data_IF_901895179113
#
_entry.id   IF_901895179113
#
_cell.length_a   1.000
_cell.length_b   1.000
_cell.length_c   1.000
_cell.angle_alpha   90.00
_cell.angle_beta   90.00
_cell.angle_gamma   90.00
#
_symmetry.space_group_name_H-M   'P 1'
#
loop_
_entity.id
_entity.type
_entity.pdbx_description
1 polymer ?
#
# COMPACT_ATOMS: atom_id res chain seq x y z
N UNK A 1 11.19 21.85 5.00
CA UNK A 1 10.27 21.13 4.65
C UNK A 1 8.34 21.42 5.49
N UNK A 2 7.46 21.39 4.24
CA UNK A 2 6.09 21.22 4.49
C UNK A 2 5.94 20.18 5.62
N UNK A 3 4.95 20.43 6.26
CA UNK A 3 4.25 18.90 7.03
C UNK A 3 3.51 18.49 6.31
N UNK A 4 3.27 17.47 6.18
CA UNK A 4 2.32 16.04 5.03
C UNK A 4 1.35 16.45 5.86
N UNK A 5 0.28 16.53 4.48
CA UNK A 5 -1.20 16.59 4.74
C UNK A 5 -1.88 15.32 5.35
N UNK A 6 -1.10 14.43 5.24
CA UNK A 6 -0.99 12.89 5.75
C UNK A 6 -0.44 12.13 5.65
N UNK A 7 -0.09 11.01 7.12
CA UNK A 7 0.67 10.27 7.35
C UNK A 7 -0.36 9.25 7.65
N UNK A 8 0.67 7.95 6.37
CA UNK A 8 -0.12 6.70 5.71
C UNK A 8 0.97 5.46 6.40
N UNK A 9 0.48 4.77 7.46
CA UNK A 9 1.23 3.99 8.16
C UNK A 9 0.92 2.70 7.44
N UNK A 10 1.83 1.95 7.13
CA UNK A 10 1.68 0.75 6.26
C UNK A 10 2.51 -0.58 6.88
N UNK A 11 1.81 -1.59 7.05
CA UNK A 11 2.73 -3.14 7.59
C UNK A 11 3.96 -3.46 6.29
N UNK A 12 4.74 -3.68 7.18
CA UNK A 12 6.03 -4.02 6.89
C UNK A 12 6.05 -5.00 5.52
N UNK A 13 5.39 -6.17 5.62
CA UNK A 13 4.71 -6.91 4.99
C UNK A 13 3.65 -6.51 3.58
N UNK A 14 2.97 -5.80 3.70
CA UNK A 14 2.10 -5.22 2.59
C UNK A 14 3.03 -4.08 1.37
N UNK A 15 4.15 -3.56 2.30
CA UNK A 15 5.09 -2.51 1.45
C UNK A 15 6.00 -3.53 0.84
N UNK A 16 6.27 -4.78 1.51
CA UNK A 16 7.72 -5.59 0.75
C UNK A 16 6.75 -6.36 -0.25
N UNK A 17 5.61 -6.51 -0.24
CA UNK A 17 4.61 -7.32 -1.39
C UNK A 17 4.50 -5.78 -2.83
N UNK A 18 4.33 -5.32 -2.30
CA UNK A 18 4.27 -3.71 -3.13
C UNK A 18 5.56 -4.10 -3.98
N UNK A 19 6.17 -3.49 -3.42
CA UNK A 19 8.04 -3.59 -3.74
C UNK A 19 8.12 -4.74 -4.49
N UNK A 20 7.76 -5.56 -4.54
CA UNK A 20 8.38 -7.44 -5.15
C UNK A 20 7.14 -7.42 -6.05
N UNK A 21 6.01 -6.83 -6.27
CA UNK A 21 5.27 -6.76 -7.54
C UNK A 21 6.03 -5.65 -8.29
N UNK A 22 5.90 -4.78 -7.78
CA UNK A 22 6.62 -3.29 -8.77
C UNK A 22 8.07 -3.78 -9.41
N UNK A 23 8.85 -4.60 -8.72
CA UNK A 23 9.63 -5.19 -9.69
C UNK A 23 10.08 -5.97 -10.68
N UNK A 24 8.92 -7.19 -9.99
CA UNK A 24 8.08 -8.15 -11.03
C UNK A 24 7.89 -7.44 -12.38
N UNK A 25 6.91 -6.30 -12.28
CA UNK A 25 6.35 -5.76 -13.63
C UNK A 25 7.66 -5.12 -14.52
N UNK A 26 8.39 -4.49 -14.21
CA UNK A 26 9.86 -3.92 -14.12
C UNK A 26 9.93 -4.82 -14.99
N UNK A 27 10.64 -6.20 -14.41
CA UNK A 27 11.72 -7.25 -15.04
C UNK A 27 10.77 -8.02 -16.26
N UNK A 28 9.42 -7.77 -16.28
CA UNK A 28 8.42 -8.43 -17.36
C UNK A 28 8.16 -6.89 -18.54
N UNK A 29 8.29 -6.37 -18.10
CA UNK A 29 8.21 -4.94 -19.40
C UNK A 29 6.86 -4.62 -19.18
N UNK A 30 6.14 -5.07 -18.02
CA UNK A 30 4.55 -4.87 -18.01
C UNK A 30 4.47 -3.19 -17.47
N UNK A 31 3.57 -2.18 -17.66
CA UNK A 31 3.52 -0.98 -17.08
C UNK A 31 2.16 -0.64 -16.19
N UNK A 32 2.05 -1.71 -15.69
CA UNK A 32 0.71 -1.39 -14.66
C UNK A 32 0.96 -2.40 -13.60
N UNK A 33 1.32 -2.11 -12.04
CA UNK A 33 0.93 -2.79 -10.69
C UNK A 33 -0.44 -2.90 -10.50
N UNK A 34 -1.39 -2.39 -11.07
CA UNK A 34 -3.45 -2.13 -11.12
C UNK A 34 -3.29 -3.72 -11.72
N UNK A 35 -2.82 -4.09 -13.24
CA UNK A 35 -3.52 -5.06 -14.14
C UNK A 35 -2.78 -6.51 -13.40
N UNK A 36 -1.74 -6.35 -13.12
CA UNK A 36 -1.20 -7.66 -12.16
C UNK A 36 -1.65 -7.53 -10.58
N UNK A 37 -2.02 -6.76 -9.84
CA UNK A 37 -2.76 -7.02 -8.75
C UNK A 37 -3.93 -7.52 -8.52
N UNK A 38 -4.76 -7.02 -9.47
CA UNK A 38 -6.02 -7.80 -9.99
C UNK A 38 -5.94 -9.11 -10.85
N UNK A 39 -4.78 -9.35 -11.63
CA UNK A 39 -4.68 -11.01 -12.07
C UNK A 39 -4.64 -11.39 -11.16
N UNK A 40 -3.60 -11.16 -9.72
CA UNK A 40 -3.28 -12.44 -9.23
C UNK A 40 -4.50 -12.22 -7.96
N UNK A 41 -5.71 -11.33 -7.81
CA UNK A 41 -6.92 -11.34 -6.99
C UNK A 41 -7.38 -12.41 -7.25
N UNK A 42 -7.37 -13.65 -8.23
CA UNK A 42 -8.21 -14.79 -8.15
C UNK A 42 -7.60 -15.53 -8.06
N UNK A 43 -6.21 -15.66 -7.76
CA UNK A 43 -5.45 -17.22 -7.45
C UNK A 43 -5.39 -16.63 -5.88
N UNK A 44 -6.24 -16.42 -4.92
CA UNK A 44 -6.07 -15.89 -3.86
C UNK A 44 -6.69 -16.76 -2.85
N UNK A 45 -6.50 -18.28 -2.64
CA UNK A 45 -7.29 -19.26 -1.70
C UNK A 45 -8.17 -19.12 -0.60
N UNK A 46 -7.15 -18.10 0.37
CA UNK A 46 -7.03 -18.08 2.09
C UNK A 46 -7.57 -16.76 1.65
N UNK A 47 -8.66 -16.32 2.99
CA UNK A 47 -9.01 -15.08 3.25
C UNK A 47 -7.82 -13.81 3.77
N UNK A 48 -6.89 -14.58 4.30
CA UNK A 48 -5.74 -13.05 4.85
C UNK A 48 -5.20 -12.93 3.36
N UNK A 49 -5.01 -13.92 2.42
CA UNK A 49 -4.33 -13.99 1.11
C UNK A 49 -5.18 -12.88 0.58
N UNK A 50 -6.69 -13.07 0.24
CA UNK A 50 -7.46 -11.83 -0.27
C UNK A 50 -7.53 -10.77 0.98
N UNK A 51 -7.11 -10.54 1.61
CA UNK A 51 -7.24 -9.05 3.20
C UNK A 51 -5.62 -8.68 2.50
N UNK A 52 -3.89 -9.40 2.45
CA UNK A 52 -3.27 -8.41 2.22
C UNK A 52 -3.23 -8.45 0.80
N UNK A 53 -3.81 -8.61 -0.32
CA UNK A 53 -3.64 -8.14 -1.70
C UNK A 53 -4.97 -7.11 -1.74
N UNK A 54 -5.90 -6.80 -1.05
CA UNK A 54 -6.75 -5.70 -1.04
C UNK A 54 -6.11 -4.43 -0.57
N UNK A 55 -5.04 -4.55 0.52
CA UNK A 55 -4.68 -3.89 1.36
C UNK A 55 -2.81 -3.18 0.26
N UNK A 56 -2.44 -3.93 0.01
CA UNK A 56 -1.37 -3.74 -1.27
C UNK A 56 -2.24 -2.98 -2.59
N UNK A 57 -3.30 -3.35 -2.97
CA UNK A 57 -3.83 -2.26 -3.96
C UNK A 57 -4.71 -1.62 -3.47
N UNK A 58 -5.20 -0.95 -2.20
CA UNK A 58 -5.26 0.35 -2.03
C UNK A 58 -4.04 1.29 -1.53
N UNK A 59 -2.40 0.61 -1.57
CA UNK A 59 -1.43 1.46 -0.60
C UNK A 59 -0.88 1.65 -2.50
N UNK A 60 -1.00 0.64 -3.28
CA UNK A 60 -0.08 1.53 -4.50
C UNK A 60 -1.39 2.16 -5.72
N UNK A 61 -2.93 2.36 -5.60
CA UNK A 61 -3.46 2.89 -5.84
C UNK A 61 -3.97 3.96 -5.49
N UNK A 62 -2.87 4.53 -4.07
CA UNK A 62 -3.75 5.63 -3.07
C UNK A 62 -4.80 5.55 -3.05
N UNK A 63 -5.74 4.76 -2.58
CA UNK A 63 -7.08 4.57 -2.81
C UNK A 63 -7.19 5.32 -1.08
N UNK A 64 -6.32 4.81 0.23
CA UNK A 64 -6.02 5.62 1.10
C UNK A 64 -5.55 7.15 1.25
N UNK A 65 -5.39 7.87 -0.05
CA UNK A 65 -4.58 8.61 -0.19
C UNK A 65 -5.38 9.53 -1.49
N UNK A 66 -6.71 9.70 -0.83
CA UNK A 66 -7.00 10.75 -2.49
C UNK A 66 -6.46 11.77 -2.59
N UNK A 67 -6.02 11.97 -4.06
CA UNK A 67 -5.78 12.88 -4.94
C UNK A 67 -3.89 13.44 -4.70
N UNK A 68 -3.30 13.00 -5.98
CA UNK A 68 -2.11 14.02 -6.26
C UNK A 68 -2.08 15.69 -6.07
N UNK A 69 -2.99 15.87 -5.10
CA UNK A 69 -2.95 17.78 -4.94
C UNK A 69 -2.54 17.26 -3.21
N UNK A 70 -2.43 16.23 -2.53
CA UNK A 70 -2.01 16.23 -1.18
C UNK A 70 -0.63 15.62 -0.64
N UNK A 71 0.41 16.36 0.08
CA UNK A 71 1.30 15.93 0.50
C UNK A 71 1.65 14.71 1.53
N UNK A 72 1.71 13.66 1.18
CA UNK A 72 1.78 12.62 1.68
C UNK A 72 3.26 11.43 2.14
N UNK A 73 3.40 11.49 3.55
CA UNK A 73 4.28 10.58 4.17
C UNK A 73 4.00 9.12 4.46
N UNK A 74 4.70 8.35 4.13
CA UNK A 74 4.41 6.65 4.19
C UNK A 74 5.23 6.67 5.13
N UNK A 75 5.13 5.63 6.63
CA UNK A 75 5.88 5.00 7.52
C UNK A 75 5.59 3.56 7.50
N UNK A 76 6.85 2.73 7.12
CA UNK A 76 6.49 1.54 7.33
C UNK A 76 6.89 0.89 8.47
N UNK A 77 5.77 0.17 9.36
CA UNK A 77 5.84 -0.09 10.87
C UNK A 77 6.07 -1.35 10.73
N UNK A 78 7.86 -1.79 11.47
CA UNK A 78 8.01 -3.07 11.54
C UNK A 78 7.18 -3.85 13.29
N UNK A 79 5.92 -3.85 12.98
CA UNK A 79 5.43 -4.40 14.23
C UNK A 79 4.65 -5.53 13.65
N UNK A 80 4.51 -7.11 14.01
CA UNK A 80 3.78 -8.12 13.31
C UNK A 80 2.28 -7.85 14.27
N UNK A 81 2.11 -6.99 15.06
CA UNK A 81 0.73 -6.80 15.35
C UNK A 81 0.04 -5.83 14.96
N UNK A 82 0.74 -4.76 13.70
CA UNK A 82 0.51 -3.65 12.59
C UNK A 82 -0.30 -4.13 11.86
N UNK A 83 -1.80 -5.19 11.54
CA UNK A 83 -2.23 -5.80 10.28
C UNK A 83 -2.85 -4.68 9.57
N UNK A 84 -3.15 -3.48 9.72
CA UNK A 84 -3.83 -2.43 8.34
C UNK A 84 -2.95 -1.79 8.22
N UNK A 85 -3.75 -0.85 7.13
CA UNK A 85 -3.33 0.58 6.67
C UNK A 85 -3.68 0.99 7.10
N UNK A 86 -3.25 2.51 7.89
CA UNK A 86 -3.92 3.50 8.79
C UNK A 86 -3.49 4.99 8.09
N UNK A 87 -4.40 5.27 7.59
CA UNK A 87 -3.96 7.08 7.79
C UNK A 87 -4.93 8.06 8.52
N UNK A 88 -3.52 9.00 8.74
CA UNK A 88 -4.32 10.34 9.78
C UNK A 88 -3.83 11.62 8.89
N UNK A 89 -4.34 12.66 9.92
CA UNK A 89 -3.89 14.06 9.41
C UNK A 89 -2.23 14.18 10.96
N UNK A 90 -1.61 15.12 10.65
CA UNK A 90 -0.42 15.28 12.12
C UNK A 90 -1.55 15.90 13.07
N UNK A 91 -2.59 16.11 12.38
CA UNK A 91 -3.43 17.32 13.96
C UNK A 91 -3.51 16.32 14.83
N UNK A 92 -4.22 14.85 14.04
CA UNK A 92 -4.53 14.07 15.17
C UNK A 92 -3.66 13.01 15.87
N UNK A 93 -2.32 14.03 15.76
CA UNK A 93 -1.40 12.84 16.50
C UNK A 93 -0.80 13.72 17.80
N UNK A 94 -1.94 14.11 18.46
CA UNK A 94 -1.60 15.06 19.75
C UNK A 94 -3.08 14.82 19.95
#
# INVERSE_FOLDING_TARGET
MSKPDWITYVPRRVYDAARRLEAACERCGCPSPIGVAEYRSGFRPTLAGRVLWHQVWCFLMEDHNVSDIYDIAFVVVDDPAFDCIYSTTPEHLH
#
